data_IF_653528246146
#
_entry.id   IF_653528246146
#
_cell.length_a   1.000
_cell.length_b   1.000
_cell.length_c   1.000
_cell.angle_alpha   90.00
_cell.angle_beta   90.00
_cell.angle_gamma   90.00
#
_symmetry.space_group_name_H-M   'P 1'
#
loop_
_entity.id
_entity.type
_entity.pdbx_description
1 polymer ?
#
# COMPACT_ATOMS: atom_id res chain seq x y z
N UNK A 1 -59.51 -13.69 -65.50
CA UNK A 1 -58.99 -14.55 -64.98
C UNK A 1 -57.72 -14.33 -64.31
N UNK A 2 -56.50 -14.23 -65.89
CA UNK A 2 -55.43 -13.91 -65.75
C UNK A 2 -54.67 -12.42 -64.98
N UNK A 3 -55.37 -11.70 -65.36
CA UNK A 3 -54.94 -10.32 -65.01
C UNK A 3 -54.97 -9.96 -63.48
N UNK A 4 -56.45 -10.70 -63.10
CA UNK A 4 -55.88 -10.56 -61.31
C UNK A 4 -55.47 -11.21 -60.86
N UNK A 5 -54.83 -12.26 -60.89
CA UNK A 5 -53.28 -13.26 -60.57
C UNK A 5 -52.33 -12.41 -60.56
N UNK A 6 -52.09 -11.79 -61.87
CA UNK A 6 -50.93 -10.85 -62.16
C UNK A 6 -51.02 -9.59 -61.21
N UNK A 7 -52.34 -8.85 -60.83
CA UNK A 7 -52.95 -8.16 -60.01
C UNK A 7 -52.23 -8.26 -58.38
N UNK A 8 -52.94 -9.27 -58.06
CA UNK A 8 -52.51 -9.86 -56.82
C UNK A 8 -50.92 -10.65 -56.76
N UNK A 9 -50.35 -11.02 -57.61
CA UNK A 9 -48.65 -11.39 -57.74
C UNK A 9 -47.62 -9.86 -57.60
N UNK A 10 -48.60 -8.63 -57.81
CA UNK A 10 -47.76 -7.51 -57.78
C UNK A 10 -48.02 -6.92 -56.85
N UNK A 11 -49.18 -6.84 -55.93
CA UNK A 11 -49.17 -6.29 -54.60
C UNK A 11 -48.51 -7.06 -53.47
N UNK A 12 -48.49 -8.51 -53.61
CA UNK A 12 -47.69 -9.32 -52.90
C UNK A 12 -45.90 -8.71 -53.10
N UNK A 13 -45.54 -8.81 -54.26
CA UNK A 13 -44.08 -8.30 -54.44
C UNK A 13 -44.18 -6.90 -53.78
N UNK A 14 -44.80 -6.32 -54.23
CA UNK A 14 -45.06 -4.30 -53.98
C UNK A 14 -44.69 -4.29 -52.15
N UNK A 15 -45.72 -5.05 -51.55
CA UNK A 15 -45.51 -5.69 -49.63
C UNK A 15 -43.95 -6.09 -49.68
N UNK A 16 -43.52 -7.16 -50.44
CA UNK A 16 -42.13 -7.32 -49.68
C UNK A 16 -40.91 -6.40 -50.21
N UNK A 17 -41.18 -6.01 -50.96
CA UNK A 17 -40.51 -4.81 -51.48
C UNK A 17 -40.40 -3.44 -50.05
N UNK A 18 -41.85 -3.24 -49.88
CA UNK A 18 -42.12 -2.36 -48.83
C UNK A 18 -41.33 -2.82 -47.26
N UNK A 19 -41.43 -4.49 -46.75
CA UNK A 19 -41.01 -4.86 -45.30
C UNK A 19 -39.35 -4.44 -45.95
N UNK A 20 -38.70 -4.73 -47.14
CA UNK A 20 -37.23 -5.55 -47.20
C UNK A 20 -36.41 -3.38 -46.76
N UNK A 21 -37.75 -2.64 -47.47
CA UNK A 21 -37.43 -1.40 -47.44
C UNK A 21 -37.10 -0.54 -46.17
N UNK A 22 -38.47 -1.01 -45.14
CA UNK A 22 -38.05 -0.91 -43.64
C UNK A 22 -37.53 -1.66 -43.01
N UNK A 23 -36.69 -2.58 -43.41
CA UNK A 23 -35.82 -3.71 -42.47
C UNK A 23 -34.49 -2.60 -42.84
N UNK A 24 -34.42 -2.25 -44.45
CA UNK A 24 -33.07 -1.81 -44.79
C UNK A 24 -32.82 -0.48 -43.89
N UNK A 25 -33.88 0.32 -43.52
CA UNK A 25 -33.64 1.57 -43.17
C UNK A 25 -33.69 1.41 -41.57
N UNK A 26 -33.86 0.41 -40.98
CA UNK A 26 -33.76 0.20 -39.85
C UNK A 26 -32.30 -0.13 -39.45
N UNK A 27 -32.07 -1.12 -40.15
CA UNK A 27 -30.11 -1.84 -39.86
C UNK A 27 -29.26 -0.60 -40.72
N UNK A 28 -29.84 0.20 -41.33
CA UNK A 28 -29.19 1.80 -41.32
C UNK A 28 -28.68 2.17 -40.37
N UNK A 29 -30.00 2.66 -39.60
CA UNK A 29 -29.96 3.51 -38.21
C UNK A 29 -29.25 2.92 -37.20
N UNK A 30 -29.54 1.66 -36.77
CA UNK A 30 -29.01 0.38 -35.77
C UNK A 30 -27.05 0.71 -36.07
N UNK A 31 -26.66 0.73 -37.25
CA UNK A 31 -25.34 0.96 -37.89
C UNK A 31 -24.64 2.56 -37.39
N UNK A 32 -25.88 3.21 -37.40
CA UNK A 32 -25.12 4.43 -37.31
C UNK A 32 -25.00 4.54 -35.87
N UNK A 33 -25.94 4.30 -35.03
CA UNK A 33 -26.42 4.56 -33.61
C UNK A 33 -25.15 3.43 -32.83
N UNK A 34 -24.64 2.18 -33.56
CA UNK A 34 -23.80 1.72 -33.26
C UNK A 34 -22.10 2.47 -33.09
N UNK A 35 -21.80 2.84 -34.97
CA UNK A 35 -20.63 3.61 -34.63
C UNK A 35 -20.23 4.73 -34.29
N UNK A 36 -21.67 5.80 -33.65
CA UNK A 36 -21.22 6.74 -32.72
C UNK A 36 -21.06 6.13 -31.17
N UNK A 37 -21.89 5.45 -30.80
CA UNK A 37 -21.32 4.78 -29.59
C UNK A 37 -20.16 4.30 -28.95
N UNK A 38 -19.36 3.17 -30.56
CA UNK A 38 -17.60 2.92 -30.38
C UNK A 38 -17.19 4.41 -30.64
N UNK A 39 -17.26 5.20 -31.53
CA UNK A 39 -16.39 6.67 -31.42
C UNK A 39 -16.17 7.55 -29.98
N UNK A 40 -17.31 7.29 -29.41
CA UNK A 40 -17.37 7.72 -27.88
C UNK A 40 -16.59 7.21 -26.88
N UNK A 41 -16.66 5.48 -27.16
CA UNK A 41 -16.34 5.00 -26.17
C UNK A 41 -14.49 4.62 -26.68
N UNK A 42 -14.33 4.43 -27.74
CA UNK A 42 -12.94 4.60 -28.39
C UNK A 42 -12.25 5.75 -27.95
N UNK A 43 -13.21 7.20 -27.76
CA UNK A 43 -12.67 8.50 -27.25
C UNK A 43 -12.11 8.29 -25.51
N UNK A 44 -13.21 8.02 -25.14
CA UNK A 44 -13.44 7.57 -23.56
C UNK A 44 -12.30 6.89 -22.87
N UNK A 45 -11.78 5.26 -24.41
CA UNK A 45 -10.48 4.23 -23.80
C UNK A 45 -9.38 5.60 -23.69
N UNK A 46 -9.36 6.14 -25.14
CA UNK A 46 -8.04 7.06 -24.97
C UNK A 46 -7.39 7.80 -24.13
N UNK A 47 -8.57 8.64 -23.42
CA UNK A 47 -8.05 9.28 -22.34
C UNK A 47 -8.37 8.71 -20.90
N UNK A 48 -8.46 7.82 -20.64
CA UNK A 48 -8.26 6.35 -19.98
C UNK A 48 -6.55 5.83 -19.99
N UNK A 49 -6.52 5.58 -20.76
CA UNK A 49 -4.15 4.91 -21.64
C UNK A 49 -3.69 6.55 -21.14
N UNK A 50 -4.44 7.81 -21.61
CA UNK A 50 -3.28 8.65 -21.57
C UNK A 50 -2.93 8.85 -20.13
N UNK A 51 -4.15 8.60 -19.64
CA UNK A 51 -4.09 8.73 -17.85
C UNK A 51 -3.09 7.87 -17.21
N UNK A 52 -3.56 7.06 -17.31
CA UNK A 52 -2.63 5.61 -16.97
C UNK A 52 -1.26 5.79 -17.13
N UNK A 53 -0.80 5.89 -18.48
CA UNK A 53 0.31 6.36 -18.73
C UNK A 53 1.40 7.50 -18.11
N UNK A 54 0.79 8.80 -18.12
CA UNK A 54 1.11 9.87 -17.21
C UNK A 54 1.62 9.09 -15.79
N UNK A 55 0.61 8.38 -14.88
CA UNK A 55 0.69 7.73 -13.74
C UNK A 55 1.94 6.92 -13.87
N UNK A 56 1.96 5.99 -14.65
CA UNK A 56 2.85 4.82 -15.14
C UNK A 56 3.92 5.65 -15.30
N UNK A 57 4.09 6.94 -15.97
CA UNK A 57 5.77 7.34 -16.34
C UNK A 57 6.70 8.09 -14.76
N UNK A 58 5.56 8.40 -13.74
CA UNK A 58 5.42 8.98 -13.03
C UNK A 58 6.01 8.23 -11.61
N UNK A 59 5.44 6.89 -12.12
CA UNK A 59 5.94 5.87 -10.65
C UNK A 59 7.45 5.57 -10.42
N UNK A 60 8.19 5.73 -10.83
CA UNK A 60 9.99 5.05 -10.47
C UNK A 60 10.14 6.26 -10.19
N UNK A 61 9.62 7.18 -10.35
CA UNK A 61 10.31 8.89 -9.82
C UNK A 61 9.80 8.91 -8.50
N UNK A 62 8.40 9.14 -7.81
CA UNK A 62 7.69 8.52 -6.81
C UNK A 62 8.58 7.94 -6.51
N UNK A 63 8.96 5.98 -6.27
CA UNK A 63 9.48 5.33 -5.79
C UNK A 63 10.75 5.83 -5.38
N UNK A 64 11.80 6.46 -5.90
CA UNK A 64 12.75 6.54 -6.28
C UNK A 64 12.86 7.55 -4.82
N UNK A 65 12.34 8.89 -5.16
CA UNK A 65 11.52 9.91 -4.08
C UNK A 65 11.66 9.24 -2.76
N UNK A 66 10.80 8.06 -2.79
CA UNK A 66 9.96 7.23 -1.38
C UNK A 66 11.54 6.95 -0.78
N UNK A 67 12.15 6.31 -1.45
CA UNK A 67 13.22 5.66 -1.29
C UNK A 67 14.68 6.39 -0.87
N UNK A 68 14.57 7.69 -0.94
CA UNK A 68 15.57 8.97 -0.94
C UNK A 68 14.89 9.39 0.65
N UNK A 69 14.26 9.76 0.59
CA UNK A 69 13.55 10.46 1.86
C UNK A 69 13.23 9.07 3.07
N UNK A 70 12.96 7.93 2.56
CA UNK A 70 13.12 7.50 4.02
C UNK A 70 14.05 6.76 4.48
N UNK A 71 15.51 6.35 3.57
CA UNK A 71 16.46 6.42 4.26
C UNK A 71 17.09 7.85 4.90
N UNK A 72 17.05 9.14 3.96
CA UNK A 72 17.20 10.43 5.30
C UNK A 72 16.55 10.18 6.31
N UNK A 73 14.82 9.79 6.26
CA UNK A 73 15.10 9.65 7.94
C UNK A 73 15.71 8.38 9.06
N UNK A 74 16.25 7.21 8.09
CA UNK A 74 16.78 6.69 9.00
C UNK A 74 18.09 7.06 9.37
N UNK A 75 18.88 7.95 8.49
CA UNK A 75 20.04 8.44 8.61
C UNK A 75 19.75 9.41 9.83
N UNK A 76 19.01 9.95 10.11
CA UNK A 76 18.54 10.95 10.81
C UNK A 76 18.26 10.74 12.52
N UNK A 77 17.36 9.25 12.13
CA UNK A 77 17.50 8.68 13.78
C UNK A 77 18.96 8.11 13.97
N UNK A 78 19.72 7.90 13.17
CA UNK A 78 20.96 7.44 13.53
C UNK A 78 21.29 5.78 13.04
N UNK A 79 22.27 5.79 12.41
CA UNK A 79 22.83 4.54 11.58
C UNK A 79 23.36 3.15 13.12
N UNK A 80 23.35 4.11 14.24
CA UNK A 80 23.57 2.93 15.10
C UNK A 80 22.95 3.17 15.87
N UNK A 81 21.84 2.25 16.57
CA UNK A 81 20.93 2.27 17.55
C UNK A 81 21.26 1.05 18.53
N UNK A 82 21.25 1.93 19.49
CA UNK A 82 21.69 1.07 21.16
C UNK A 82 20.24 0.76 21.74
N UNK A 83 19.55 -0.01 22.02
CA UNK A 83 17.84 -0.68 22.56
C UNK A 83 18.40 -1.17 23.63
N UNK A 84 18.16 -0.80 24.84
CA UNK A 84 17.54 -2.01 26.06
C UNK A 84 16.32 -2.57 26.58
N UNK A 85 16.57 -3.58 26.18
CA UNK A 85 15.37 -4.87 26.63
C UNK A 85 15.30 -5.68 28.23
N UNK A 86 14.45 -4.94 29.07
CA UNK A 86 14.66 -5.79 30.37
C UNK A 86 13.59 -7.18 30.44
N UNK A 87 14.17 -7.91 30.50
CA UNK A 87 13.51 -9.32 30.53
C UNK A 87 12.59 -9.64 31.95
N UNK A 88 11.73 -9.84 31.79
CA UNK A 88 10.69 -9.96 33.54
C UNK A 88 11.45 -11.09 34.15
N UNK A 89 10.82 -11.02 34.87
CA UNK A 89 11.55 -12.22 35.94
C UNK A 89 10.65 -13.40 36.01
N UNK A 90 11.18 -14.53 36.23
CA UNK A 90 10.81 -15.85 36.03
C UNK A 90 10.10 -16.33 37.22
N UNK A 91 9.09 -17.24 37.18
CA UNK A 91 8.56 -17.81 38.37
C UNK A 91 9.73 -18.39 38.86
N UNK A 92 10.29 -18.18 40.74
CA UNK A 92 11.05 -18.38 41.37
C UNK A 92 12.08 -17.52 41.41
N UNK A 93 12.55 -16.78 40.47
CA UNK A 93 13.66 -15.57 40.56
C UNK A 93 13.13 -14.31 41.51
N UNK A 94 13.78 -14.19 42.92
CA UNK A 94 14.05 -12.78 43.59
C UNK A 94 14.70 -11.52 43.04
N UNK A 95 14.40 -10.41 43.49
CA UNK A 95 14.90 -8.63 43.29
C UNK A 95 16.36 -8.98 43.78
N UNK A 96 16.91 -10.31 44.42
CA UNK A 96 17.85 -9.76 45.56
C UNK A 96 19.09 -9.65 45.05
N UNK A 97 19.56 -9.01 43.45
CA UNK A 97 21.11 -8.34 43.21
C UNK A 97 20.55 -7.04 42.43
N UNK A 98 20.07 -6.96 41.31
CA UNK A 98 20.00 -5.46 41.05
C UNK A 98 18.75 -5.30 40.32
N UNK A 99 17.86 -3.95 40.84
CA UNK A 99 16.19 -3.78 40.59
C UNK A 99 16.61 -2.81 39.43
N UNK A 100 15.66 -2.64 38.43
CA UNK A 100 15.15 -1.47 37.53
C UNK A 100 14.63 -0.33 38.65
N UNK A 101 15.20 0.65 38.97
CA UNK A 101 14.54 2.03 39.76
C UNK A 101 13.47 2.52 39.03
N UNK A 102 13.93 3.16 37.70
CA UNK A 102 13.73 3.76 36.64
C UNK A 102 13.27 3.63 35.68
N UNK A 103 12.53 3.60 34.65
CA UNK A 103 12.28 3.71 33.36
C UNK A 103 12.12 5.08 32.66
N UNK A 104 12.92 6.18 32.05
CA UNK A 104 12.36 7.18 31.57
C UNK A 104 11.67 7.39 30.04
N UNK A 105 11.20 8.38 30.03
CA UNK A 105 10.46 8.46 28.54
C UNK A 105 11.63 8.50 27.21
N UNK A 106 13.11 9.44 27.92
CA UNK A 106 13.77 9.14 26.62
C UNK A 106 14.77 8.24 26.41
N UNK A 107 14.69 6.57 26.98
CA UNK A 107 15.56 5.60 26.95
C UNK A 107 16.39 5.91 28.14
N UNK A 108 16.14 6.50 29.11
CA UNK A 108 16.91 6.22 30.12
C UNK A 108 16.86 5.08 31.20
N UNK A 109 17.38 4.62 31.79
CA UNK A 109 17.44 3.61 32.40
C UNK A 109 17.96 4.00 33.79
N UNK A 110 17.56 3.55 34.63
CA UNK A 110 18.05 3.63 36.60
C UNK A 110 18.36 2.50 36.86
N UNK A 111 19.23 1.64 37.32
CA UNK A 111 19.87 0.20 37.93
C UNK A 111 20.19 0.55 39.45
N UNK A 112 19.35 -0.10 40.34
CA UNK A 112 19.97 0.32 41.99
C UNK A 112 20.98 -1.60 42.10
N UNK A 113 21.84 -1.36 43.01
CA UNK A 113 22.36 -2.36 43.14
C UNK A 113 22.32 -2.56 44.59
N UNK A 114 21.47 -3.13 45.17
CA UNK A 114 21.13 -2.89 46.30
C UNK A 114 22.23 -3.01 47.72
N UNK A 115 23.19 -4.25 47.36
CA UNK A 115 24.57 -4.47 47.81
C UNK A 115 25.38 -3.63 48.07
N UNK A 116 25.25 -2.28 47.22
CA UNK A 116 26.11 -0.91 47.55
C UNK A 116 25.33 0.11 47.67
N UNK A 117 26.29 0.82 48.89
CA UNK A 117 25.22 2.12 49.12
C UNK A 117 25.96 3.26 49.22
N UNK A 118 25.31 4.33 48.77
CA UNK A 118 25.53 5.71 48.11
C UNK A 118 25.79 6.06 46.78
N UNK A 119 26.26 6.85 46.08
CA UNK A 119 26.25 6.86 44.80
C UNK A 119 27.19 5.29 43.59
N UNK A 120 27.90 4.47 44.30
CA UNK A 120 27.96 3.11 43.57
C UNK A 120 27.11 2.25 43.72
N UNK A 121 26.04 2.12 44.13
CA UNK A 121 24.69 1.73 43.97
C UNK A 121 23.90 1.83 43.27
N UNK A 122 23.64 2.77 42.42
CA UNK A 122 23.00 3.37 41.24
C UNK A 122 23.72 3.70 40.18
N UNK A 123 23.26 3.24 39.02
CA UNK A 123 23.62 3.52 37.62
C UNK A 123 22.78 3.92 36.66
N UNK A 124 22.98 4.92 36.21
CA UNK A 124 22.61 5.22 35.14
C UNK A 124 22.97 5.62 33.83
N UNK A 125 21.83 5.12 32.60
CA UNK A 125 22.33 4.66 31.65
C UNK A 125 21.10 5.11 29.99
N UNK A 126 21.69 5.56 29.24
CA UNK A 126 21.20 6.32 28.01
C UNK A 126 21.00 5.35 26.99
N UNK A 127 20.35 5.22 26.46
CA UNK A 127 19.69 4.37 25.08
C UNK A 127 18.63 4.79 24.29
N UNK A 128 19.02 5.04 23.10
CA UNK A 128 17.70 5.18 22.13
C UNK A 128 16.15 5.06 22.72
N UNK A 129 16.08 4.07 23.15
CA UNK A 129 14.86 3.29 23.39
C UNK A 129 15.19 2.48 24.47
N UNK A 130 14.42 2.40 25.76
CA UNK A 130 13.85 1.10 26.94
C UNK A 130 13.16 0.33 26.85
N UNK A 131 12.81 -0.86 26.48
CA UNK A 131 11.73 -1.75 26.83
C UNK A 131 11.75 -2.38 28.16
N UNK A 132 10.53 -1.97 28.58
CA UNK A 132 10.38 -2.47 30.13
C UNK A 132 9.98 -4.01 30.21
N UNK A 133 9.98 -4.85 31.46
CA UNK A 133 10.16 -6.60 31.49
C UNK A 133 8.20 -6.58 30.95
N UNK A 134 7.35 -6.02 30.62
CA UNK A 134 5.93 -5.92 30.19
C UNK A 134 5.91 -6.09 28.23
N UNK A 135 7.38 -5.44 27.70
CA UNK A 135 7.06 -4.86 26.41
C UNK A 135 7.12 -6.38 25.35
N UNK A 136 6.35 -6.31 24.76
CA UNK A 136 5.83 -7.59 23.33
C UNK A 136 6.81 -7.66 22.74
N UNK A 137 7.04 -8.63 21.72
CA UNK A 137 7.61 -8.54 20.51
C UNK A 137 7.05 -7.81 19.75
N UNK A 138 5.75 -7.48 19.74
CA UNK A 138 5.46 -7.36 18.75
C UNK A 138 5.93 -5.42 18.92
N UNK A 139 6.04 -4.66 19.79
CA UNK A 139 6.60 -3.29 19.96
C UNK A 139 7.72 -3.16 19.78
N UNK A 140 8.47 -4.40 19.99
CA UNK A 140 10.44 -4.39 19.85
C UNK A 140 10.33 -4.59 18.34
N UNK A 141 9.46 -4.82 17.75
CA UNK A 141 9.48 -5.57 16.20
C UNK A 141 9.08 -4.25 15.64
N UNK A 142 8.21 -2.86 15.73
CA UNK A 142 7.61 -2.21 15.46
C UNK A 142 8.86 -1.33 15.31
N UNK A 143 9.73 -0.88 16.32
CA UNK A 143 11.01 0.38 16.24
C UNK A 143 12.34 -0.52 15.06
N UNK A 144 12.28 -1.92 15.37
CA UNK A 144 13.35 -2.43 14.17
C UNK A 144 12.74 -2.88 12.87
N UNK A 145 11.45 -3.00 12.73
CA UNK A 145 10.57 -3.41 11.31
C UNK A 145 11.02 -1.63 10.23
N UNK A 146 11.69 -0.94 10.57
CA UNK A 146 12.33 0.04 9.85
C UNK A 146 13.22 -0.33 9.04
N UNK A 147 14.39 -1.07 9.89
CA UNK A 147 15.88 -1.38 8.57
C UNK A 147 15.54 -2.85 7.67
N UNK A 148 14.37 -3.63 8.08
CA UNK A 148 13.87 -4.54 6.92
C UNK A 148 13.60 -3.33 5.97
N UNK A 149 13.30 -2.65 5.69
CA UNK A 149 12.71 -2.05 4.35
C UNK A 149 14.13 -1.34 3.91
N UNK A 150 15.33 -0.96 4.73
CA UNK A 150 16.42 -0.29 3.86
C UNK A 150 17.09 -1.62 3.20
N UNK A 151 16.84 -2.80 3.77
CA UNK A 151 17.51 -4.20 3.27
C UNK A 151 16.67 -4.03 1.75
N UNK A 152 15.42 -3.82 2.10
CA UNK A 152 14.78 -4.43 0.62
C UNK A 152 15.37 -3.05 -0.73
N UNK A 153 15.92 -1.98 0.33
CA UNK A 153 16.19 -0.66 -0.95
C UNK A 153 17.59 -0.60 -1.12
N UNK A 154 18.12 -1.74 -0.75
CA UNK A 154 19.46 -2.11 -1.48
C UNK A 154 20.60 -1.65 -0.14
N UNK A 155 20.42 -1.75 0.91
CA UNK A 155 20.97 -1.37 2.22
C UNK A 155 21.46 -2.48 3.45
N UNK A 156 22.93 -2.52 3.48
CA UNK A 156 23.31 -3.26 4.64
C UNK A 156 23.05 -2.70 5.77
N UNK A 157 21.93 -4.01 6.75
CA UNK A 157 21.78 -4.01 8.15
C UNK A 157 21.87 -4.80 8.90
N UNK A 158 22.89 -5.16 10.39
CA UNK A 158 22.75 -5.59 11.66
C UNK A 158 22.40 -5.34 12.67
N UNK A 159 21.46 -6.68 12.97
CA UNK A 159 20.75 -6.34 14.31
C UNK A 159 21.49 -7.08 14.81
#
# INVERSE_FOLDING_TARGET
KKEHIYQIFTEIQLGALRELNFASQSIKQEILKAQKSYSEEFHHLGIRIKALSNASKNYHAVLAENRRMYNELQDLKGNIRVYCRIRPFLPGQTEKQSTIEDIGENGELVVVNPSKQGKDGNRSFKFNKVYGPAATQAEVFSDTQPLIRSVLDGYNVCI
#
